data_IF_770817461106
#
_entry.id   IF_770817461106
#
_cell.length_a   1.000
_cell.length_b   1.000
_cell.length_c   1.000
_cell.angle_alpha   90.00
_cell.angle_beta   90.00
_cell.angle_gamma   90.00
#
_symmetry.space_group_name_H-M   'P 1'
#
loop_
_entity.id
_entity.type
_entity.pdbx_description
1 polymer ?
#
# COMPACT_ATOMS: atom_id res chain seq x y z
N UNK A 1 -6.46 21.92 5.09
CA UNK A 1 -7.00 21.15 4.72
C UNK A 1 -5.90 20.21 4.26
N UNK A 2 -5.75 18.70 4.87
CA UNK A 2 -4.70 17.73 4.67
C UNK A 2 -5.34 16.92 3.33
N UNK A 3 -3.95 16.75 2.47
CA UNK A 3 -4.27 15.67 1.51
C UNK A 3 -3.36 14.15 2.13
N UNK A 4 -4.15 13.26 1.64
CA UNK A 4 -3.42 11.80 2.22
C UNK A 4 -3.57 10.80 0.92
N UNK A 5 -2.83 10.39 0.73
CA UNK A 5 -2.45 9.39 -0.04
C UNK A 5 -2.74 8.54 0.45
N UNK A 6 -3.07 7.02 -0.79
CA UNK A 6 -3.63 5.84 0.30
C UNK A 6 -3.30 5.05 -0.92
N UNK A 7 -2.41 3.47 -0.86
CA UNK A 7 -2.28 2.35 -1.61
C UNK A 7 -2.58 1.29 -1.14
N UNK A 8 -2.17 0.03 -1.84
CA UNK A 8 -2.04 -1.32 -1.28
C UNK A 8 -1.44 -1.96 -1.71
N UNK A 9 -0.22 -2.85 -1.17
CA UNK A 9 0.80 -3.46 -1.82
C UNK A 9 0.76 -5.02 -1.10
N UNK A 10 1.07 -6.05 -2.11
CA UNK A 10 1.50 -7.26 -1.40
C UNK A 10 2.73 -8.04 -1.98
N UNK A 11 3.70 -8.40 -1.81
CA UNK A 11 4.85 -8.97 -2.73
C UNK A 11 5.45 -8.01 -3.79
N UNK A 12 5.51 -7.30 -3.48
CA UNK A 12 5.96 -6.02 -4.13
C UNK A 12 7.70 -6.55 -4.97
N UNK A 13 8.20 -7.26 -4.64
CA UNK A 13 9.47 -7.66 -4.66
C UNK A 13 9.57 -8.74 -5.90
N UNK A 14 8.33 -9.50 -5.16
CA UNK A 14 8.01 -11.18 -5.98
C UNK A 14 7.45 -10.77 -7.69
N UNK A 15 6.31 -9.65 -7.44
CA UNK A 15 5.93 -9.80 -8.98
C UNK A 15 6.63 -8.78 -9.50
N UNK A 16 7.48 -7.50 -8.95
CA UNK A 16 7.86 -6.60 -9.61
C UNK A 16 7.09 -5.28 -9.72
N UNK A 17 6.83 -4.84 -8.32
CA UNK A 17 5.43 -3.73 -8.64
C UNK A 17 6.44 -2.75 -8.14
N UNK A 18 6.31 -1.31 -8.95
CA UNK A 18 7.10 -0.64 -8.66
C UNK A 18 6.53 0.42 -7.84
N UNK A 19 6.15 -0.14 -6.47
CA UNK A 19 5.77 0.43 -5.18
C UNK A 19 6.79 1.84 -4.60
N UNK A 20 8.05 1.81 -4.80
CA UNK A 20 8.85 3.05 -4.49
C UNK A 20 8.66 3.95 -5.27
N UNK A 21 8.54 4.08 -7.11
CA UNK A 21 8.24 4.82 -7.69
C UNK A 21 6.87 5.68 -7.46
N UNK A 22 5.74 4.30 -7.54
CA UNK A 22 4.50 4.83 -7.49
C UNK A 22 4.30 5.52 -6.49
N UNK A 23 4.74 5.81 -4.91
CA UNK A 23 4.56 6.39 -3.99
C UNK A 23 5.81 7.55 -3.69
N UNK A 24 6.78 7.38 -4.65
CA UNK A 24 7.50 8.60 -4.75
C UNK A 24 6.83 9.78 -6.06
N UNK A 25 5.85 9.23 -6.64
CA UNK A 25 5.12 10.02 -7.71
C UNK A 25 3.90 10.77 -7.27
N UNK A 26 3.41 10.45 -5.62
CA UNK A 26 2.54 11.03 -5.40
C UNK A 26 2.48 11.74 -4.01
N UNK A 27 4.03 11.19 -3.27
CA UNK A 27 4.08 12.30 -2.22
C UNK A 27 4.78 13.47 -2.38
N UNK A 28 4.73 14.18 -3.71
CA UNK A 28 4.93 15.79 -4.11
C UNK A 28 3.60 16.66 -3.17
N UNK A 29 2.09 15.95 -3.33
CA UNK A 29 1.14 16.71 -3.51
C UNK A 29 0.41 15.79 -1.85
N UNK A 30 0.95 15.26 -0.98
CA UNK A 30 0.48 14.54 0.15
C UNK A 30 1.05 14.87 0.95
N UNK A 31 0.49 15.42 2.15
CA UNK A 31 0.77 15.68 3.80
C UNK A 31 1.39 14.19 4.23
N UNK A 32 0.57 13.07 3.70
CA UNK A 32 1.12 11.74 4.39
C UNK A 32 0.66 10.44 3.37
N UNK A 33 1.30 9.53 3.59
CA UNK A 33 0.55 8.19 2.34
C UNK A 33 0.40 7.01 3.40
N UNK A 34 -0.70 6.35 3.42
CA UNK A 34 -0.94 5.11 3.79
C UNK A 34 -0.98 3.99 3.20
N UNK A 35 -0.15 3.12 3.11
CA UNK A 35 0.25 2.00 1.97
C UNK A 35 -0.29 0.19 3.44
N UNK A 36 -1.22 -0.19 2.96
CA UNK A 36 -1.74 -0.89 3.46
C UNK A 36 -0.97 -2.20 2.41
N UNK A 37 -0.08 -2.70 3.23
CA UNK A 37 1.28 -4.10 3.18
C UNK A 37 -0.05 -5.29 3.77
N UNK A 38 -0.38 -6.43 2.51
CA UNK A 38 -0.26 -7.52 2.98
C UNK A 38 0.35 -8.17 3.24
N UNK A 39 -0.17 -9.42 4.26
CA UNK A 39 0.67 -10.48 4.52
C UNK A 39 1.58 -10.88 3.34
N UNK A 40 3.31 -10.86 3.39
CA UNK A 40 4.06 -10.97 2.45
C UNK A 40 5.44 -11.70 3.05
N UNK A 41 6.01 -12.53 2.03
CA UNK A 41 6.75 -13.61 2.07
C UNK A 41 8.18 -13.48 1.22
N UNK A 42 8.18 -11.61 1.29
CA UNK A 42 9.77 -11.24 0.72
C UNK A 42 9.75 -10.11 1.09
N UNK A 43 10.24 -8.73 1.26
CA UNK A 43 10.72 -7.60 1.88
C UNK A 43 9.95 -6.80 1.85
N UNK A 44 8.73 -6.82 1.57
CA UNK A 44 7.65 -5.04 0.90
C UNK A 44 7.55 -4.72 1.97
N UNK A 45 7.44 -5.20 3.28
CA UNK A 45 7.27 -4.29 3.91
C UNK A 45 8.59 -2.84 4.67
N UNK A 46 9.25 -3.54 4.85
CA UNK A 46 10.93 -3.01 4.89
C UNK A 46 11.24 -1.53 3.83
N UNK A 47 10.81 -2.45 2.56
CA UNK A 47 10.52 -1.68 1.26
C UNK A 47 9.73 -0.48 1.44
N UNK A 48 8.40 -0.55 2.28
CA UNK A 48 7.71 0.66 2.14
C UNK A 48 8.61 1.31 3.28
N UNK A 49 8.57 0.97 4.26
CA UNK A 49 8.91 1.97 5.38
C UNK A 49 10.02 2.84 5.02
N UNK A 50 10.70 2.17 4.04
CA UNK A 50 11.95 2.99 3.88
C UNK A 50 11.84 4.14 2.96
N UNK A 51 10.54 3.90 2.40
CA UNK A 51 10.36 5.33 0.93
C UNK A 51 10.49 6.75 1.75
N UNK A 52 9.75 7.05 2.93
CA UNK A 52 9.88 8.72 3.14
C UNK A 52 9.33 8.70 4.37
N UNK A 53 9.30 9.04 5.33
CA UNK A 53 9.04 9.24 6.62
C UNK A 53 7.36 9.87 6.70
N UNK A 54 6.83 9.80 5.55
CA UNK A 54 5.72 10.44 5.65
C UNK A 54 4.66 9.29 5.34
N UNK A 55 5.53 8.01 4.53
CA UNK A 55 4.80 7.05 4.75
C UNK A 55 4.44 6.20 5.60
N UNK A 56 3.40 5.80 5.55
CA UNK A 56 2.83 5.25 7.19
C UNK A 56 1.96 3.46 6.48
N UNK A 57 2.92 2.40 7.08
CA UNK A 57 2.07 1.36 7.00
C UNK A 57 1.10 0.58 7.78
N UNK A 58 0.26 0.01 7.37
CA UNK A 58 -0.88 -0.32 7.83
C UNK A 58 -0.85 -2.30 7.42
N UNK A 59 -0.61 -2.94 8.06
CA UNK A 59 -0.36 -4.06 7.67
C UNK A 59 -1.84 -4.85 7.82
N UNK A 60 -2.24 -5.40 6.71
CA UNK A 60 -3.22 -5.83 6.01
C UNK A 60 -2.92 -7.78 5.86
N UNK A 61 -3.95 -8.81 5.94
CA UNK A 61 -4.26 -9.96 5.79
C UNK A 61 -5.52 -9.81 5.16
N UNK A 62 -4.94 -10.06 3.79
CA UNK A 62 -5.85 -10.49 2.54
C UNK A 62 -6.76 -11.75 2.42
N UNK A 63 -8.20 -11.39 1.90
CA UNK A 63 -9.29 -12.53 1.81
C UNK A 63 -9.11 -12.88 0.47
N UNK A 64 -8.19 -14.43 0.85
CA UNK A 64 -7.91 -14.90 -0.71
C UNK A 64 -8.92 -15.74 -0.98
N UNK A 65 -10.37 -15.77 -0.20
CA UNK A 65 -11.74 -16.19 -1.24
C UNK A 65 -12.36 -15.18 -1.99
N UNK A 66 -11.74 -13.43 -1.77
CA UNK A 66 -12.70 -12.71 -2.52
C UNK A 66 -11.77 -12.45 -3.88
N UNK A 67 -11.07 -13.33 -4.38
CA UNK A 67 -9.51 -13.11 -5.30
C UNK A 67 -10.73 -12.62 -6.61
N UNK A 68 -12.16 -13.37 -6.88
CA UNK A 68 -12.62 -13.48 -7.75
C UNK A 68 -13.42 -11.50 -7.87
N UNK A 69 -13.15 -11.22 -9.27
CA UNK A 69 -13.96 -9.65 -9.77
C UNK A 69 -12.83 -8.47 -9.04
N UNK A 70 -11.72 -8.79 -8.55
CA UNK A 70 -11.06 -7.78 -7.93
C UNK A 70 -11.85 -7.36 -6.46
N UNK A 71 -12.39 -7.88 -5.73
CA UNK A 71 -13.15 -7.66 -4.69
C UNK A 71 -11.84 -7.65 -3.18
N UNK A 72 -11.04 -8.68 -2.66
CA UNK A 72 -9.61 -8.54 -2.04
C UNK A 72 -9.14 -6.99 -3.12
N UNK A 73 -9.42 -6.43 -3.93
CA UNK A 73 -8.41 -5.12 -3.94
C UNK A 73 -9.14 -3.61 -3.23
N UNK A 74 -10.59 -4.07 -3.87
CA UNK A 74 -11.25 -2.98 -3.13
C UNK A 74 -11.45 -3.14 -1.54
N UNK A 75 -11.35 -4.02 -1.04
CA UNK A 75 -11.51 -4.11 0.59
C UNK A 75 -10.01 -3.36 1.24
N UNK A 76 -9.30 -4.28 0.34
CA UNK A 76 -7.75 -3.50 0.82
C UNK A 76 -7.34 -1.70 0.21
N UNK A 77 -7.96 -1.50 -0.53
CA UNK A 77 -8.42 -0.11 -0.95
C UNK A 77 -9.13 0.68 0.40
N UNK A 78 -10.28 0.11 0.61
CA UNK A 78 -10.91 0.58 1.94
C UNK A 78 -10.30 0.88 3.28
N UNK A 79 -9.93 -0.72 3.75
CA UNK A 79 -9.00 -0.27 4.47
C UNK A 79 -7.54 0.35 4.51
N UNK A 80 -7.00 1.22 3.75
CA UNK A 80 -6.20 1.93 3.22
C UNK A 80 -6.32 3.44 3.06
N UNK A 81 -7.54 3.42 3.18
CA UNK A 81 -8.78 4.59 2.89
C UNK A 81 -8.66 5.50 3.96
N UNK A 82 -8.05 6.70 3.95
CA UNK A 82 -8.26 7.58 5.33
C UNK A 82 -10.02 7.74 5.59
N UNK A 83 -10.34 7.81 6.77
CA UNK A 83 -11.74 8.08 7.33
C UNK A 83 -11.92 9.35 7.65
#
# INVERSE_FOLDING_TARGET
>A
MKVCGFSFIRNAGTYDYPIVEAIRSILPVCDEVVVAVGASEDGTEDLVRSIDPRVRVLRTTWDDTLREGGRVLAEETNKAAPG
#
